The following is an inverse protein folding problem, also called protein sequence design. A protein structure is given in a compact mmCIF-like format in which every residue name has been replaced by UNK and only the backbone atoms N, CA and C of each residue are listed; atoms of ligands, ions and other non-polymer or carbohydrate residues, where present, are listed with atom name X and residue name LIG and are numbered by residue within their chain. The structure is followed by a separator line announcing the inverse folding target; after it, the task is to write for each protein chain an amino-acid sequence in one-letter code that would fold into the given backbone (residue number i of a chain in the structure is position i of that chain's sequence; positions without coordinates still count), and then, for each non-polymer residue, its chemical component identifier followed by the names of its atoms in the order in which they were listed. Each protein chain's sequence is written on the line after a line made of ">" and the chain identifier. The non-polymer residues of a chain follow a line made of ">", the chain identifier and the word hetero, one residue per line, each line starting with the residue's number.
data_IF_260289410975
#
_entry.id   IF_260289410975
#
_cell.length_a   1.000
_cell.length_b   1.000
_cell.length_c   1.000
_cell.angle_alpha   90.00
_cell.angle_beta   90.00
_cell.angle_gamma   90.00
#
_symmetry.space_group_name_H-M   'P 1'
#
loop_
_entity.id
_entity.type
_entity.pdbx_description
1 polymer ?
#
# COMPACT_ATOMS: atom_id res chain seq x y z
N UNK A 1 -5.60 -0.11 -20.82
CA UNK A 1 -4.62 0.74 -21.05
C UNK A 1 -3.51 0.27 -20.96
N UNK A 2 -2.51 0.02 -21.18
CA UNK A 2 -0.70 -0.59 -21.02
C UNK A 2 -0.13 1.06 -20.28
N UNK A 3 0.35 0.89 -19.18
CA UNK A 3 1.27 2.11 -18.61
C UNK A 3 2.27 1.53 -18.93
N UNK A 4 3.02 2.46 -19.80
CA UNK A 4 4.56 2.09 -20.51
C UNK A 4 5.39 1.92 -19.24
N UNK A 5 6.66 1.66 -19.55
CA UNK A 5 7.56 1.40 -18.48
C UNK A 5 7.96 3.02 -17.15
N UNK A 6 8.36 3.05 -16.53
CA UNK A 6 8.75 4.31 -15.92
C UNK A 6 9.96 4.79 -16.57
N UNK A 7 10.05 6.07 -16.85
CA UNK A 7 11.34 6.75 -17.16
C UNK A 7 12.16 6.61 -16.15
N UNK A 8 13.69 6.05 -16.62
CA UNK A 8 14.41 6.12 -15.82
C UNK A 8 14.71 7.05 -14.98
N UNK A 9 15.07 7.34 -13.68
CA UNK A 9 15.41 8.37 -12.25
C UNK A 9 16.19 9.21 -13.21
N UNK A 10 17.47 8.93 -13.62
CA UNK A 10 18.93 9.74 -14.05
C UNK A 10 18.04 10.22 -15.03
N UNK A 11 17.32 9.93 -16.05
CA UNK A 11 16.69 10.32 -17.58
C UNK A 11 15.37 11.52 -17.08
N UNK A 12 15.53 11.15 -15.77
CA UNK A 12 14.17 12.32 -15.32
C UNK A 12 14.84 13.71 -14.70
N UNK A 13 16.10 13.03 -13.75
CA UNK A 13 16.73 14.00 -13.62
C UNK A 13 17.42 14.98 -14.37
N UNK A 14 17.88 14.45 -15.49
CA UNK A 14 18.48 15.42 -16.63
C UNK A 14 17.73 15.69 -16.89
N UNK A 15 16.58 15.39 -17.45
CA UNK A 15 15.21 16.88 -18.14
C UNK A 15 14.90 17.68 -17.35
N UNK A 16 15.08 17.67 -15.98
CA UNK A 16 14.78 18.56 -15.10
C UNK A 16 16.03 19.59 -14.76
N UNK A 17 17.19 19.07 -14.87
CA UNK A 17 18.45 19.96 -15.17
C UNK A 17 18.28 20.93 -16.39
N UNK A 18 18.38 19.97 -17.72
CA UNK A 18 18.06 20.30 -19.00
C UNK A 18 17.00 22.00 -18.85
N UNK A 19 16.30 21.56 -17.89
CA UNK A 19 15.15 22.45 -18.11
C UNK A 19 14.97 23.99 -17.34
N UNK A 20 16.39 23.89 -16.44
CA UNK A 20 16.65 24.93 -15.51
C UNK A 20 17.94 25.78 -16.63
N UNK A 21 18.62 24.54 -17.31
CA UNK A 21 19.50 25.69 -18.52
C UNK A 21 19.00 26.03 -19.69
N UNK A 22 17.81 25.33 -20.37
CA UNK A 22 17.25 25.95 -21.81
C UNK A 22 16.47 26.34 -21.78
N UNK A 23 16.09 27.44 -22.26
CA UNK A 23 15.04 28.32 -22.55
C UNK A 23 14.02 27.99 -23.29
N UNK A 24 13.93 26.84 -24.29
CA UNK A 24 12.89 26.58 -25.23
C UNK A 24 12.87 24.95 -24.92
N UNK A 25 11.69 24.42 -25.24
CA UNK A 25 11.42 23.18 -25.10
C UNK A 25 12.05 21.57 -26.42
N UNK A 26 12.26 22.55 -27.52
CA UNK A 26 12.40 21.84 -28.65
C UNK A 26 13.78 21.89 -29.02
N UNK A 27 14.81 22.46 -27.84
CA UNK A 27 16.45 22.27 -27.40
C UNK A 27 16.37 21.31 -26.58
N UNK A 28 15.63 20.91 -25.43
CA UNK A 28 15.30 20.21 -24.96
C UNK A 28 15.26 18.75 -25.73
N UNK A 29 14.10 18.49 -26.63
CA UNK A 29 13.54 17.23 -27.42
C UNK A 29 15.22 17.18 -28.13
N UNK A 30 15.73 17.82 -28.45
CA UNK A 30 16.98 17.34 -29.35
C UNK A 30 18.22 17.45 -28.86
N UNK A 31 18.41 17.88 -27.28
CA UNK A 31 19.29 17.16 -26.50
C UNK A 31 19.11 15.95 -25.61
N UNK A 32 17.68 15.55 -25.44
CA UNK A 32 17.56 14.09 -24.75
C UNK A 32 16.83 13.08 -25.53
N UNK A 33 16.74 13.14 -26.68
CA UNK A 33 16.20 12.19 -28.05
C UNK A 33 14.76 11.91 -27.23
N UNK A 34 14.16 12.80 -26.72
CA UNK A 34 12.64 12.45 -25.57
C UNK A 34 11.77 13.14 -26.86
N UNK A 35 11.13 11.97 -26.29
CA UNK A 35 9.12 12.74 -27.58
C UNK A 35 9.24 13.58 -26.70
N UNK A 36 8.89 15.12 -26.97
CA UNK A 36 8.00 15.83 -26.37
C UNK A 36 6.80 16.13 -25.06
N UNK A 37 6.01 14.95 -25.89
CA UNK A 37 4.68 14.39 -24.76
C UNK A 37 5.35 14.20 -23.75
N UNK A 38 6.41 13.01 -23.62
CA UNK A 38 7.37 12.54 -22.28
C UNK A 38 7.62 13.43 -21.71
N UNK A 39 8.46 14.00 -22.43
CA UNK A 39 9.26 15.63 -21.21
C UNK A 39 8.19 16.73 -20.85
N UNK A 40 7.15 17.27 -21.66
CA UNK A 40 6.27 18.14 -21.37
C UNK A 40 5.41 16.98 -19.41
N UNK A 41 5.31 15.83 -19.57
CA UNK A 41 4.87 14.82 -18.96
C UNK A 41 5.49 14.85 -17.57
N UNK A 42 6.97 14.91 -17.81
CA UNK A 42 7.71 14.78 -16.50
C UNK A 42 8.25 15.94 -16.06
N UNK A 43 7.96 17.28 -17.36
CA UNK A 43 8.23 18.60 -15.90
C UNK A 43 6.95 18.71 -15.76
N UNK A 44 5.90 18.55 -16.17
CA UNK A 44 4.30 18.67 -15.46
C UNK A 44 4.13 18.13 -14.14
N UNK A 45 4.93 16.58 -14.09
CA UNK A 45 4.91 15.79 -12.99
C UNK A 45 5.60 16.71 -11.98
N UNK A 46 6.91 16.99 -12.05
CA UNK A 46 7.52 17.88 -11.15
C UNK A 46 7.25 18.89 -11.07
N UNK A 47 6.51 19.77 -11.62
CA UNK A 47 5.99 21.39 -10.97
C UNK A 47 5.23 20.74 -10.02
N UNK A 48 4.15 19.98 -10.47
CA UNK A 48 3.15 19.35 -9.44
C UNK A 48 3.70 19.16 -8.21
N UNK A 49 4.98 18.21 -7.85
CA UNK A 49 6.17 17.15 -7.19
C UNK A 49 6.26 18.45 -6.13
N UNK A 50 6.66 19.17 -6.92
CA UNK A 50 7.40 20.79 -6.01
C UNK A 50 6.80 21.47 -5.13
N UNK A 51 5.22 21.61 -5.82
CA UNK A 51 4.21 22.45 -4.98
C UNK A 51 3.74 21.45 -3.90
N UNK A 52 4.02 20.08 -4.26
CA UNK A 52 3.39 19.43 -2.95
C UNK A 52 4.43 19.40 -2.11
N UNK A 53 5.62 19.42 -2.26
CA UNK A 53 6.43 19.36 -1.17
C UNK A 53 6.79 20.40 -0.33
N UNK A 54 6.16 21.97 -0.99
CA UNK A 54 5.92 22.99 -0.21
C UNK A 54 4.99 22.80 0.72
N UNK A 55 3.77 22.55 -0.26
CA UNK A 55 2.23 21.67 0.85
C UNK A 55 2.81 20.41 1.34
N UNK A 56 2.80 20.25 2.58
CA UNK A 56 2.36 19.28 3.89
C UNK A 56 1.87 17.73 2.85
N UNK A 57 3.42 16.99 3.20
CA UNK A 57 2.44 15.37 3.05
C UNK A 57 2.32 14.79 1.59
N UNK A 58 3.28 14.41 0.97
CA UNK A 58 2.96 13.08 -0.15
C UNK A 58 1.76 12.73 0.12
N UNK A 59 0.68 12.71 0.35
CA UNK A 59 -1.03 11.91 0.45
C UNK A 59 -0.81 11.35 -1.10
N UNK A 60 0.30 10.34 -0.92
CA UNK A 60 -0.16 9.01 -1.72
C UNK A 60 -1.40 8.79 -1.15
N UNK A 61 -2.47 8.67 -2.50
CA UNK A 61 -3.61 8.53 -2.50
C UNK A 61 -4.12 6.81 -2.23
N UNK A 62 -3.69 6.64 -0.96
CA UNK A 62 -3.83 5.17 -0.07
C UNK A 62 -5.19 5.17 0.00
N UNK A 63 -5.87 4.15 -0.34
CA UNK A 63 -7.09 3.53 -0.13
C UNK A 63 -7.67 4.26 1.38
N UNK A 64 -7.99 4.47 1.81
CA UNK A 64 -8.45 5.21 3.39
C UNK A 64 -8.85 3.51 3.91
N UNK A 65 -8.13 3.10 5.02
CA UNK A 65 -8.16 1.54 5.45
C UNK A 65 -9.22 1.64 6.54
N UNK A 66 -9.90 0.08 6.39
CA UNK A 66 -11.26 -0.18 6.92
C UNK A 66 -10.78 0.22 8.32
N UNK A 67 -10.05 0.25 9.21
CA UNK A 67 -8.84 -0.15 10.64
C UNK A 67 -8.26 0.78 10.73
N UNK A 68 -8.92 2.07 11.41
CA UNK A 68 -8.40 2.86 11.99
C UNK A 68 -6.95 2.68 12.72
N UNK A 69 -6.15 3.99 13.25
CA UNK A 69 -4.80 3.51 14.61
C UNK A 69 -5.73 3.25 15.46
N UNK A 70 -6.68 3.83 15.92
CA UNK A 70 -7.82 3.47 17.48
C UNK A 70 -7.91 2.17 17.37
N UNK A 71 -8.90 1.54 16.34
CA UNK A 71 -9.13 0.01 16.14
C UNK A 71 -8.03 -0.79 16.24
N UNK A 72 -7.12 -0.08 15.93
CA UNK A 72 -5.71 -0.77 15.82
C UNK A 72 -5.09 -1.24 17.71
N UNK A 73 -5.13 -0.06 18.23
CA UNK A 73 -4.54 0.11 19.46
C UNK A 73 -5.98 -0.83 20.40
N UNK A 74 -7.10 -0.61 20.05
CA UNK A 74 -8.22 -1.43 20.72
C UNK A 74 -7.70 -3.06 20.60
N UNK A 75 -7.74 -3.32 19.84
CA UNK A 75 -7.22 -5.30 19.26
C UNK A 75 -6.02 -5.31 20.18
N UNK A 76 -4.99 -4.70 19.85
CA UNK A 76 -3.87 -4.67 20.63
C UNK A 76 -4.22 -4.74 21.93
N UNK A 77 -4.92 -4.16 22.97
CA UNK A 77 -5.44 -4.43 24.25
C UNK A 77 -5.88 -5.76 24.39
N UNK A 78 -6.98 -6.27 23.75
CA UNK A 78 -7.63 -7.32 23.74
C UNK A 78 -7.04 -8.13 23.65
N UNK A 79 -5.77 -8.25 22.53
CA UNK A 79 -4.87 -9.19 23.00
C UNK A 79 -3.31 -9.42 23.83
N UNK A 80 -3.47 -8.44 24.23
CA UNK A 80 -2.97 -8.08 26.03
C UNK A 80 -3.50 -8.83 27.06
N UNK A 81 -4.33 -8.57 27.09
CA UNK A 81 -5.77 -9.20 27.90
C UNK A 81 -5.73 -10.47 27.93
N UNK A 82 -5.86 -10.91 26.77
CA UNK A 82 -6.48 -12.40 25.94
C UNK A 82 -5.63 -12.42 24.53
N UNK A 83 -4.36 -13.49 24.89
CA UNK A 83 -3.54 -13.44 24.02
C UNK A 83 -4.21 -14.89 23.15
N UNK A 84 -4.98 -15.78 23.40
CA UNK A 84 -5.61 -16.85 22.48
C UNK A 84 -6.75 -16.61 21.96
N UNK A 85 -7.70 -14.89 21.99
CA UNK A 85 -7.95 -14.90 21.33
C UNK A 85 -8.33 -15.16 19.18
N UNK A 86 -9.33 -15.60 19.05
CA UNK A 86 -9.84 -16.33 17.40
C UNK A 86 -9.87 -14.83 16.67
N UNK A 87 -9.51 -14.50 15.36
CA UNK A 87 -9.78 -14.16 14.62
C UNK A 87 -11.12 -13.09 14.20
N UNK A 88 -12.03 -14.27 14.31
CA UNK A 88 -13.66 -14.24 14.33
C UNK A 88 -14.29 -13.41 15.54
N UNK A 89 -13.53 -13.94 16.64
CA UNK A 89 -14.13 -12.95 17.60
C UNK A 89 -13.58 -11.76 17.96
N UNK A 90 -12.36 -11.38 17.78
CA UNK A 90 -11.83 -10.02 17.93
C UNK A 90 -12.67 -9.44 16.60
N UNK A 91 -13.01 -9.75 15.36
CA UNK A 91 -14.14 -9.37 14.55
C UNK A 91 -15.05 -8.75 15.36
N UNK A 92 -16.07 -9.68 16.37
CA UNK A 92 -17.00 -9.67 16.52
C UNK A 92 -16.97 -8.40 17.68
N UNK A 93 -16.11 -8.35 18.55
CA UNK A 93 -15.33 -7.53 19.63
C UNK A 93 -15.37 -6.22 18.98
N UNK A 94 -14.84 -5.55 17.32
CA UNK A 94 -14.67 -4.71 16.75
C UNK A 94 -16.05 -4.10 15.92
N UNK A 95 -16.73 -5.38 15.91
CA UNK A 95 -18.10 -4.66 15.26
C UNK A 95 -18.89 -4.33 16.57
N UNK A 96 -19.18 -5.08 17.83
CA UNK A 96 -19.79 -4.41 18.98
C UNK A 96 -19.28 -3.13 19.52
N UNK A 97 -17.83 -2.95 19.82
CA UNK A 97 -16.94 -1.84 20.38
C UNK A 97 -17.09 -0.66 19.50
N UNK A 98 -16.74 -0.85 18.13
CA UNK A 98 -16.07 0.18 17.60
C UNK A 98 -17.55 0.58 16.21
N UNK A 99 -18.45 -0.52 15.91
CA UNK A 99 -18.90 -0.61 14.74
C UNK A 99 -18.08 -0.93 13.91
N UNK A 100 -16.95 -1.83 13.18
CA UNK A 100 -15.99 -1.36 12.41
C UNK A 100 -16.25 -3.29 11.96
N UNK A 101 -16.93 -2.93 11.23
CA UNK A 101 -17.10 -4.64 9.87
C UNK A 101 -15.68 -4.42 9.43
N UNK A 102 -14.97 -5.00 9.70
CA UNK A 102 -13.79 -5.40 8.92
C UNK A 102 -13.33 -7.27 8.34
N UNK A 103 -13.50 -7.80 7.40
CA UNK A 103 -13.27 -8.55 7.13
C UNK A 103 -11.90 -9.44 8.37
N UNK A 104 -12.21 -10.80 8.42
CA UNK A 104 -11.11 -11.62 9.32
C UNK A 104 -9.57 -11.39 8.59
N UNK A 105 -9.59 -11.46 7.08
CA UNK A 105 -8.67 -11.39 6.39
C UNK A 105 -7.71 -10.09 6.46
N UNK A 106 -8.61 -9.14 6.80
CA UNK A 106 -8.00 -7.83 6.86
C UNK A 106 -7.78 -7.38 8.36
N UNK A 107 -8.29 -7.75 9.48
CA UNK A 107 -8.04 -8.32 10.30
C UNK A 107 -6.73 -8.90 10.89
N UNK A 108 -6.28 -10.16 10.26
CA UNK A 108 -5.25 -10.77 9.91
C UNK A 108 -3.91 -10.11 9.48
N UNK A 109 -4.02 -9.03 7.97
CA UNK A 109 -2.98 -8.79 7.45
C UNK A 109 -2.76 -7.30 8.35
N UNK A 110 -3.43 -6.60 9.18
CA UNK A 110 -3.03 -5.90 10.27
C UNK A 110 -2.38 -6.57 11.67
N UNK A 111 -2.51 -7.09 11.67
CA UNK A 111 -1.98 -8.31 13.11
C UNK A 111 -0.72 -8.49 13.04
N UNK A 112 -0.48 -9.42 11.42
CA UNK A 112 0.62 -9.61 11.09
C UNK A 112 1.56 -8.19 10.31
N UNK A 113 1.31 -7.26 9.90
CA UNK A 113 2.14 -5.96 10.00
C UNK A 113 2.52 -5.54 11.16
N UNK A 114 1.55 -5.98 12.28
CA UNK A 114 2.21 -5.28 13.83
C UNK A 114 2.94 -6.34 14.46
N UNK A 115 3.48 -7.48 13.89
CA UNK A 115 4.42 -8.55 14.14
C UNK A 115 3.56 -9.63 14.98
N UNK A 116 2.87 -9.78 15.01
CA UNK A 116 1.78 -11.49 15.61
C UNK A 116 1.92 -12.47 14.50
N UNK A 117 1.94 -13.86 15.06
CA UNK A 117 1.63 -15.14 14.72
C UNK A 117 0.70 -15.67 14.55
N UNK A 118 -0.08 -16.58 13.86
CA UNK A 118 -0.67 -17.50 14.10
C UNK A 118 -0.36 -18.46 15.06
N UNK A 119 -1.42 -18.71 15.82
CA UNK A 119 -0.81 -20.12 16.85
C UNK A 119 -1.14 -21.36 15.36
N UNK A 120 -0.05 -22.18 15.80
CA UNK A 120 -0.20 -23.75 14.80
C UNK A 120 -0.74 -24.37 15.71
N UNK A 121 -1.77 -24.81 15.02
CA UNK A 121 -3.19 -25.70 15.61
C UNK A 121 -2.27 -27.33 15.33
N UNK A 122 -2.09 -28.45 16.06
CA UNK A 122 -1.37 -29.33 15.10
C UNK A 122 -3.15 -30.18 14.63
N UNK A 123 -3.28 -30.62 13.73
CA UNK A 123 -4.46 -31.24 13.65
C UNK A 123 -4.47 -32.74 13.91
N UNK A 124 -4.16 -33.25 14.82
CA UNK A 124 -4.23 -34.74 14.73
C UNK A 124 -5.10 -36.03 13.99
N UNK A 125 -6.06 -35.30 13.28
CA UNK A 125 -7.10 -36.15 13.22
C UNK A 125 -7.80 -35.96 11.93
N UNK A 126 -6.84 -35.48 10.72
CA UNK A 126 -7.23 -35.87 9.35
C UNK A 126 -6.45 -36.69 8.82
N UNK A 127 -6.36 -38.13 9.13
CA UNK A 127 -6.43 -39.14 8.37
C UNK A 127 -6.97 -40.43 8.75
N UNK A 128 -8.60 -40.44 8.03
CA UNK A 128 -8.98 -41.64 7.45
C UNK A 128 -10.45 -41.17 6.75
N UNK A 129 -10.74 -40.72 5.69
CA UNK A 129 -11.75 -41.10 4.59
C UNK A 129 -11.32 -40.76 3.46
N UNK A 130 -12.24 -41.91 2.91
CA UNK A 130 -11.96 -42.78 1.79
C UNK A 130 -10.54 -43.73 1.26
N UNK A 131 -10.58 -44.21 1.25
CA UNK A 131 -11.10 -45.55 -0.28
C UNK A 131 -12.50 -46.60 -0.19
N UNK A 132 -13.56 -46.68 0.11
CA UNK A 132 -14.58 -48.17 0.11
C UNK A 132 -14.88 -48.08 -1.65
N UNK A 133 -14.52 -48.92 -2.89
CA UNK A 133 -15.39 -49.11 -3.84
C UNK A 133 -13.98 -49.92 -4.61
N UNK A 134 -14.13 -51.04 -4.54
CA UNK A 134 -14.34 -52.12 -5.65
C UNK A 134 -14.54 -53.33 -5.37
#
# INVERSE_FOLDING_TARGET
>A
MTRGQKLSDNLQNTLIHLRKTCKTLNEIVEKSNCKKRTIQRVLSHHRKKDQNHLGIGIELKVRKRIISFEDLQFIHGLLLHTPDMYLDEIQHHLDERRGVLAAVSTIWKVLKCSGYTLKKVYCPFFYHRTSNTF
#
